data_IF_287634774719
#
_entry.id   IF_287634774719
#
_cell.length_a   1.000
_cell.length_b   1.000
_cell.length_c   1.000
_cell.angle_alpha   90.00
_cell.angle_beta   90.00
_cell.angle_gamma   90.00
#
_symmetry.space_group_name_H-M   'P 1'
#
loop_
_entity.id
_entity.type
_entity.pdbx_description
1 polymer ?
#
# COMPACT_ATOMS: atom_id res chain seq x y z
N UNK A 1 -19.77 40.39 -29.86
CA UNK A 1 -18.84 38.87 -30.35
C UNK A 1 -19.18 37.99 -29.23
N UNK A 2 -19.75 37.50 -29.72
CA UNK A 2 -20.14 35.80 -28.68
C UNK A 2 -18.94 34.85 -29.24
N UNK A 3 -17.86 34.33 -28.45
CA UNK A 3 -16.99 33.19 -28.75
C UNK A 3 -18.06 31.83 -28.23
N UNK A 4 -18.20 31.55 -29.29
CA UNK A 4 -19.51 29.99 -29.26
C UNK A 4 -18.42 28.72 -29.21
N UNK A 5 -18.24 27.62 -27.93
CA UNK A 5 -17.53 27.04 -27.25
C UNK A 5 -18.03 25.78 -28.57
N UNK A 6 -17.57 24.87 -29.28
CA UNK A 6 -17.61 23.82 -30.09
C UNK A 6 -18.56 23.38 -28.59
N UNK A 7 -19.62 22.68 -29.01
CA UNK A 7 -20.34 21.44 -28.63
C UNK A 7 -19.98 20.11 -28.76
N UNK A 8 -19.14 19.31 -27.38
CA UNK A 8 -19.11 18.02 -27.62
C UNK A 8 -19.77 17.65 -28.18
N UNK A 9 -20.07 16.32 -29.37
CA UNK A 9 -20.85 15.28 -29.98
C UNK A 9 -20.62 14.56 -28.51
N UNK A 10 -21.68 14.16 -28.12
CA UNK A 10 -22.13 12.97 -27.36
C UNK A 10 -22.65 12.23 -28.32
N UNK A 11 -21.61 11.23 -28.43
CA UNK A 11 -21.66 9.96 -29.29
C UNK A 11 -22.62 9.01 -28.51
N UNK A 12 -24.10 9.06 -27.97
CA UNK A 12 -24.62 8.26 -27.55
C UNK A 12 -24.63 7.19 -28.39
N UNK A 13 -23.64 5.92 -28.02
CA UNK A 13 -23.86 4.47 -28.39
C UNK A 13 -24.62 4.04 -27.94
N UNK A 14 -26.03 3.77 -27.55
CA UNK A 14 -26.72 2.52 -28.10
C UNK A 14 -26.34 1.63 -29.23
N UNK A 15 -26.12 1.04 -29.51
CA UNK A 15 -25.93 0.03 -30.30
C UNK A 15 -26.58 -1.63 -29.66
N UNK A 16 -27.70 -1.45 -29.58
CA UNK A 16 -27.98 -3.04 -29.66
C UNK A 16 -27.48 -4.34 -30.41
N UNK A 17 -26.24 -5.03 -30.26
CA UNK A 17 -25.88 -5.65 -31.19
C UNK A 17 -24.16 -5.40 -32.31
N UNK A 18 -23.98 -4.71 -30.92
CA UNK A 18 -22.34 -4.33 -31.93
C UNK A 18 -21.27 -5.77 -31.45
N UNK A 19 -20.67 -6.26 -31.72
CA UNK A 19 -20.41 -7.41 -31.48
C UNK A 19 -18.93 -7.25 -30.83
N UNK A 20 -18.73 -7.43 -29.63
CA UNK A 20 -17.02 -7.16 -29.05
C UNK A 20 -16.08 -6.82 -29.68
N UNK A 21 -15.42 -5.80 -29.63
CA UNK A 21 -14.13 -5.41 -30.21
C UNK A 21 -13.28 -6.88 -30.52
N UNK A 22 -13.23 -7.31 -29.60
CA UNK A 22 -12.67 -8.82 -29.86
C UNK A 22 -12.76 -9.76 -30.76
N UNK A 23 -13.84 -10.03 -31.05
CA UNK A 23 -14.62 -10.63 -32.49
C UNK A 23 -14.81 -10.62 -33.31
N UNK A 24 -13.44 -9.70 -34.08
CA UNK A 24 -13.78 -9.12 -35.50
C UNK A 24 -13.19 -10.42 -36.57
N UNK A 25 -12.27 -11.25 -35.74
CA UNK A 25 -11.46 -12.55 -36.36
C UNK A 25 -13.02 -14.12 -36.56
N UNK A 26 -13.87 -13.42 -35.62
CA UNK A 26 -15.51 -14.61 -35.82
C UNK A 26 -15.95 -14.27 -36.97
N UNK A 27 -15.38 -13.31 -37.97
CA UNK A 27 -16.68 -13.21 -39.57
C UNK A 27 -15.69 -13.77 -40.21
N UNK A 28 -14.39 -13.82 -39.92
CA UNK A 28 -13.29 -14.71 -41.15
C UNK A 28 -13.26 -15.95 -41.00
N UNK A 29 -12.93 -16.73 -39.67
CA UNK A 29 -12.63 -17.86 -38.95
C UNK A 29 -14.06 -18.52 -38.83
N UNK A 30 -15.15 -18.15 -38.09
CA UNK A 30 -15.74 -18.56 -37.44
C UNK A 30 -16.27 -18.54 -36.19
N UNK A 31 -17.49 -17.98 -35.20
CA UNK A 31 -17.46 -18.10 -33.80
C UNK A 31 -16.87 -19.23 -33.22
N UNK A 32 -17.53 -20.67 -33.95
CA UNK A 32 -16.84 -21.39 -32.69
C UNK A 32 -15.22 -22.28 -32.73
N UNK A 33 -14.52 -21.94 -33.89
CA UNK A 33 -13.26 -21.72 -34.08
C UNK A 33 -12.39 -20.66 -33.04
N UNK A 34 -12.55 -19.74 -33.59
CA UNK A 34 -12.67 -18.56 -32.75
C UNK A 34 -12.31 -18.61 -31.18
N UNK A 35 -13.75 -19.16 -30.54
CA UNK A 35 -14.16 -19.43 -29.32
C UNK A 35 -13.10 -20.40 -28.68
N UNK A 36 -13.08 -21.55 -29.18
CA UNK A 36 -11.97 -22.75 -29.36
C UNK A 36 -10.66 -22.01 -28.88
N UNK A 37 -9.98 -21.35 -29.55
CA UNK A 37 -8.94 -20.66 -29.55
C UNK A 37 -8.93 -20.07 -28.71
N UNK A 38 -9.41 -18.99 -27.91
CA UNK A 38 -9.79 -17.72 -27.06
C UNK A 38 -9.76 -19.02 -25.92
N UNK A 39 -10.49 -20.01 -25.80
CA UNK A 39 -10.43 -20.85 -24.76
C UNK A 39 -8.83 -21.36 -24.70
N UNK A 40 -8.48 -22.03 -25.58
CA UNK A 40 -7.20 -22.16 -25.35
C UNK A 40 -5.93 -21.29 -24.99
N UNK A 41 -5.80 -19.92 -25.35
CA UNK A 41 -5.44 -18.92 -25.16
C UNK A 41 -5.63 -18.75 -23.52
N UNK A 42 -6.53 -19.06 -23.28
CA UNK A 42 -6.93 -18.21 -21.89
C UNK A 42 -6.21 -19.40 -20.62
N UNK A 43 -6.63 -20.92 -21.44
CA UNK A 43 -6.15 -22.20 -20.45
C UNK A 43 -4.75 -22.01 -20.02
N UNK A 44 -4.08 -21.29 -21.59
CA UNK A 44 -2.50 -21.32 -21.69
C UNK A 44 -2.18 -20.17 -20.95
N UNK A 45 -2.46 -19.27 -21.23
CA UNK A 45 -1.85 -17.77 -20.84
C UNK A 45 -2.51 -16.93 -19.91
N UNK A 46 -3.47 -17.07 -19.98
CA UNK A 46 -4.83 -16.52 -19.09
C UNK A 46 -5.33 -16.56 -17.81
N UNK A 47 -4.97 -17.61 -17.03
CA UNK A 47 -5.64 -18.22 -16.13
C UNK A 47 -4.11 -18.72 -14.85
N UNK A 48 -2.95 -17.73 -15.29
CA UNK A 48 -2.04 -18.81 -14.49
C UNK A 48 -1.98 -17.91 -12.92
N UNK A 49 -1.69 -18.84 -11.51
CA UNK A 49 -1.76 -18.14 -10.48
C UNK A 49 0.18 -18.23 -10.68
N UNK A 50 0.49 -16.87 -9.91
CA UNK A 50 1.52 -16.71 -9.49
C UNK A 50 1.78 -16.35 -8.04
N UNK A 51 2.89 -16.04 -7.21
CA UNK A 51 2.51 -15.56 -5.78
C UNK A 51 4.28 -14.89 -5.97
N UNK A 52 4.46 -13.79 -5.37
CA UNK A 52 5.51 -13.24 -4.29
C UNK A 52 5.50 -13.22 -3.22
N UNK A 53 7.14 -12.74 -2.55
CA UNK A 53 7.21 -12.35 -1.07
C UNK A 53 8.27 -11.20 -1.43
N UNK A 54 7.46 -9.99 -0.48
CA UNK A 54 8.20 -8.59 -0.90
C UNK A 54 8.45 -8.32 0.62
N UNK A 55 9.65 -7.69 0.48
CA UNK A 55 10.23 -7.21 1.62
C UNK A 55 10.21 -5.57 1.36
N UNK A 56 9.47 -4.74 1.98
CA UNK A 56 9.26 -3.43 1.35
C UNK A 56 10.36 -2.74 2.43
N UNK A 57 10.24 -2.81 3.77
CA UNK A 57 11.55 -2.63 4.28
C UNK A 57 12.34 -3.24 5.45
N UNK A 58 13.25 -3.39 5.26
CA UNK A 58 14.31 -4.24 6.84
C UNK A 58 14.95 -3.49 7.22
N UNK A 59 14.86 -2.68 8.08
CA UNK A 59 15.72 -1.35 8.51
C UNK A 59 16.15 -1.01 9.91
N UNK A 60 17.19 -0.38 9.81
CA UNK A 60 17.26 -0.35 11.52
C UNK A 60 17.17 0.90 10.93
N UNK A 61 15.95 1.52 12.04
CA UNK A 61 15.86 3.05 12.31
C UNK A 61 16.38 3.69 14.01
N UNK A 62 18.07 4.91 13.66
CA UNK A 62 18.05 5.39 14.64
C UNK A 62 17.78 6.69 15.26
N UNK A 63 17.39 7.18 16.18
CA UNK A 63 17.04 8.41 17.24
C UNK A 63 17.98 8.94 17.83
N UNK A 64 17.48 9.67 18.35
CA UNK A 64 17.76 10.37 19.37
C UNK A 64 17.41 9.57 20.97
N UNK A 65 16.25 8.97 20.55
CA UNK A 65 15.74 8.43 22.05
C UNK A 65 15.60 6.77 21.63
N UNK A 66 15.93 6.17 20.44
CA UNK A 66 16.04 4.53 20.75
C UNK A 66 16.31 4.16 19.58
N UNK A 67 16.80 3.45 19.16
CA UNK A 67 17.02 2.39 18.23
C UNK A 67 15.88 1.43 18.18
N UNK A 68 15.55 1.38 16.76
CA UNK A 68 14.31 0.43 16.21
C UNK A 68 14.90 -0.57 15.17
N UNK A 69 14.19 -1.51 15.08
CA UNK A 69 14.30 -2.47 13.62
C UNK A 69 13.42 -3.16 13.53
N UNK A 70 12.83 -2.92 12.33
CA UNK A 70 11.46 -2.66 11.58
C UNK A 70 11.51 -3.53 10.32
N UNK A 71 10.45 -4.27 10.37
CA UNK A 71 10.14 -5.48 9.04
C UNK A 71 8.48 -5.06 8.81
N UNK A 72 8.90 -4.65 7.19
CA UNK A 72 7.57 -4.33 6.80
C UNK A 72 8.16 -5.14 5.02
N UNK A 73 6.75 -5.83 4.78
CA UNK A 73 6.44 -6.99 4.03
C UNK A 73 5.40 -7.71 3.68
N UNK A 74 5.19 -8.35 2.36
CA UNK A 74 3.89 -8.50 2.07
C UNK A 74 4.09 -10.15 1.28
N UNK A 75 3.25 -10.88 1.12
CA UNK A 75 3.14 -12.08 0.96
C UNK A 75 1.52 -12.22 0.07
N UNK A 76 2.17 -12.71 -1.64
CA UNK A 76 1.07 -12.59 -2.31
C UNK A 76 0.79 -13.54 -3.40
N UNK A 77 -0.88 -14.15 -3.42
CA UNK A 77 -0.82 -15.61 -4.18
C UNK A 77 -1.98 -15.73 -5.04
N UNK A 78 -2.00 -15.53 -6.20
CA UNK A 78 -3.35 -15.55 -6.97
C UNK A 78 -3.09 -15.23 -8.20
N UNK A 79 -4.31 -14.58 -8.96
CA UNK A 79 -4.24 -14.28 -10.40
C UNK A 79 -4.22 -12.46 -10.77
N UNK A 80 -4.16 -12.33 -11.92
CA UNK A 80 -4.46 -10.73 -12.44
C UNK A 80 -5.35 -10.36 -11.39
N UNK A 81 -6.38 -11.33 -11.39
CA UNK A 81 -7.56 -9.92 -10.90
C UNK A 81 -8.08 -9.99 -9.29
N UNK A 82 -8.01 -11.33 -8.77
CA UNK A 82 -7.93 -11.55 -7.56
C UNK A 82 -6.85 -12.13 -7.09
N UNK A 83 -6.53 -11.85 -5.97
CA UNK A 83 -5.12 -12.29 -4.81
C UNK A 83 -5.52 -12.31 -3.67
N UNK A 84 -4.72 -13.38 -2.90
CA UNK A 84 -4.79 -13.64 -1.45
C UNK A 84 -3.48 -12.71 -0.90
N UNK A 85 -3.61 -12.10 -0.13
CA UNK A 85 -2.44 -11.23 0.37
C UNK A 85 -2.19 -11.38 1.51
N UNK A 86 -1.13 -11.47 2.44
CA UNK A 86 -0.76 -11.41 3.48
C UNK A 86 0.37 -10.10 4.08
N UNK A 87 -0.15 -9.03 4.47
CA UNK A 87 1.14 -8.23 4.62
C UNK A 87 1.50 -8.27 6.46
N UNK A 88 2.19 -7.77 7.14
CA UNK A 88 3.42 -7.76 8.27
C UNK A 88 4.22 -6.87 8.57
N UNK A 89 3.25 -6.26 9.19
CA UNK A 89 5.18 -4.91 10.23
C UNK A 89 5.11 -5.31 11.26
N UNK A 90 6.27 -5.28 11.96
CA UNK A 90 7.16 -5.65 12.99
C UNK A 90 7.75 -4.77 13.51
N UNK A 91 8.20 -4.18 14.72
CA UNK A 91 8.83 -2.74 15.44
C UNK A 91 9.41 -3.39 16.59
N UNK A 92 10.50 -3.48 16.61
CA UNK A 92 11.65 -4.00 17.31
C UNK A 92 12.36 -3.35 18.58
N UNK A 93 12.16 -2.42 19.59
CA UNK A 93 13.05 -1.66 20.27
C UNK A 93 14.16 -2.37 20.50
N UNK A 94 15.46 -1.96 20.42
CA UNK A 94 17.30 -2.51 20.69
C UNK A 94 16.88 -2.52 21.90
N UNK A 95 16.73 -1.11 22.59
CA UNK A 95 17.24 -0.01 23.65
C UNK A 95 16.14 -1.42 24.70
N UNK A 96 14.69 -1.32 24.76
CA UNK A 96 13.72 -1.88 25.69
C UNK A 96 13.71 -3.79 25.73
N UNK A 97 14.11 -3.85 24.34
CA UNK A 97 14.18 -5.22 23.72
C UNK A 97 12.99 -6.21 24.07
N UNK A 98 12.16 -5.59 23.49
CA UNK A 98 10.42 -5.70 23.52
C UNK A 98 9.94 -5.44 22.02
N UNK A 99 9.06 -6.42 21.53
CA UNK A 99 8.37 -6.01 20.22
C UNK A 99 7.30 -4.43 20.76
N UNK A 100 7.57 -3.50 20.14
CA UNK A 100 6.42 -2.25 20.49
C UNK A 100 5.64 -2.51 19.57
N UNK A 101 5.58 -2.82 17.99
CA UNK A 101 4.50 -3.54 17.36
C UNK A 101 4.39 -4.82 16.71
N UNK A 102 3.63 -5.59 16.49
CA UNK A 102 3.36 -6.52 15.43
C UNK A 102 2.25 -6.44 15.03
N UNK A 103 1.71 -6.58 13.63
CA UNK A 103 0.79 -6.47 12.99
C UNK A 103 0.45 -7.82 11.92
N UNK A 104 -0.37 -8.33 11.45
CA UNK A 104 -0.41 -9.17 10.53
C UNK A 104 -1.77 -8.79 9.94
N UNK A 105 -2.00 -9.00 8.53
CA UNK A 105 -2.96 -8.53 7.76
C UNK A 105 -3.47 -9.72 6.61
N UNK A 106 -4.76 -10.14 6.74
CA UNK A 106 -5.18 -11.03 5.54
C UNK A 106 -5.92 -10.86 4.76
N UNK A 107 -5.76 -10.39 4.07
CA UNK A 107 -6.66 -9.74 2.75
C UNK A 107 -7.19 -10.19 1.59
N UNK A 108 -8.01 -10.24 0.49
CA UNK A 108 -8.36 -10.36 -0.72
C UNK A 108 -8.42 -8.87 -1.21
N UNK A 109 -7.61 -9.89 -2.30
CA UNK A 109 -7.26 -8.10 -3.44
C UNK A 109 -8.00 -8.00 -4.47
N UNK A 110 -8.51 -7.26 -4.87
CA UNK A 110 -9.38 -7.57 -6.38
C UNK A 110 -9.01 -6.24 -6.97
N UNK A 111 -8.49 -6.43 -8.33
CA UNK A 111 -8.36 -5.17 -9.22
C UNK A 111 -9.83 -4.75 -10.32
N UNK A 112 -9.67 -3.42 -10.16
CA UNK A 112 -10.46 -2.37 -10.27
C UNK A 112 -9.98 -2.26 -11.51
N UNK A 113 -9.04 -1.62 -11.36
CA UNK A 113 -8.70 -1.24 -12.72
C UNK A 113 -6.98 -2.09 -12.67
N UNK A 114 -6.48 -1.59 -13.78
CA UNK A 114 -5.17 -2.28 -14.30
C UNK A 114 -4.25 -1.51 -13.32
N UNK A 115 -4.45 -0.62 -12.49
CA UNK A 115 -3.31 0.17 -11.26
C UNK A 115 -3.32 0.43 -10.13
N UNK A 116 -5.01 -0.47 -10.00
CA UNK A 116 -5.56 -0.12 -8.16
C UNK A 116 -6.30 -1.63 -8.14
N UNK A 117 -5.94 -2.02 -6.83
CA UNK A 117 -7.10 -3.05 -6.25
C UNK A 117 -7.79 -2.78 -4.75
N UNK A 118 -8.79 -2.91 -4.92
CA UNK A 118 -9.36 -2.75 -3.76
C UNK A 118 -9.03 -4.05 -2.55
N UNK A 119 -9.12 -3.98 -1.47
CA UNK A 119 -8.60 -5.17 -0.60
C UNK A 119 -9.46 -5.06 0.39
N UNK A 120 -9.77 -5.93 1.33
CA UNK A 120 -10.98 -6.34 1.96
C UNK A 120 -10.44 -7.62 3.15
N UNK A 121 -10.28 -7.29 4.45
CA UNK A 121 -10.04 -8.52 4.62
C UNK A 121 -10.25 -8.30 6.47
N UNK A 122 -8.87 -8.82 7.26
CA UNK A 122 -8.89 -8.53 8.74
C UNK A 122 -7.13 -8.49 9.13
N UNK A 123 -7.05 -7.70 9.88
CA UNK A 123 -5.87 -7.40 10.80
C UNK A 123 -5.57 -7.87 12.03
N UNK A 124 -4.54 -7.91 12.56
CA UNK A 124 -4.78 -8.54 14.12
C UNK A 124 -3.42 -7.70 14.81
N UNK A 125 -3.36 -6.94 15.67
CA UNK A 125 -2.30 -6.08 16.08
C UNK A 125 -1.99 -7.80 17.19
N UNK A 126 -0.98 -8.20 17.61
CA UNK A 126 0.12 -8.66 18.40
C UNK A 126 0.17 -8.00 19.68
N UNK A 127 0.63 -6.92 19.25
CA UNK A 127 1.43 -6.13 19.89
C UNK A 127 0.97 -4.56 19.29
N UNK A 128 0.77 -3.68 20.46
CA UNK A 128 0.99 -4.04 22.00
C UNK A 128 -0.21 -3.96 23.05
N UNK A 129 -1.28 -4.30 22.08
CA UNK A 129 -2.98 -4.79 22.74
C UNK A 129 -3.25 -5.70 21.22
N UNK A 130 -3.43 -7.33 21.84
CA UNK A 130 -4.56 -8.09 21.00
C UNK A 130 -5.28 -7.97 20.59
N UNK A 131 -5.93 -6.68 19.34
CA UNK A 131 -6.60 -6.57 18.58
C UNK A 131 -7.03 -6.85 17.59
N UNK A 132 -8.10 -6.87 17.36
CA UNK A 132 -8.42 -7.49 15.68
C UNK A 132 -9.11 -6.35 14.93
N UNK A 133 -9.23 -6.53 14.00
CA UNK A 133 -9.72 -4.96 12.61
C UNK A 133 -10.20 -5.27 11.81
N UNK A 134 -11.24 -4.81 10.82
CA UNK A 134 -11.61 -5.45 9.71
C UNK A 134 -11.13 -4.13 8.74
N UNK A 135 -10.97 -4.41 7.51
CA UNK A 135 -9.92 -4.19 6.95
C UNK A 135 -10.53 -3.69 6.13
N UNK A 136 -10.42 -2.20 4.77
CA UNK A 136 -11.04 -2.22 3.62
C UNK A 136 -10.38 -1.25 3.28
N UNK A 137 -9.67 -1.49 2.20
CA UNK A 137 -8.46 -0.64 1.77
C UNK A 137 -8.23 -0.61 0.03
N UNK A 138 -7.79 0.56 -0.48
CA UNK A 138 -7.16 0.70 -1.70
C UNK A 138 -5.03 0.71 -2.07
N UNK A 139 -4.67 -0.25 -3.17
CA UNK A 139 -3.34 -0.30 -2.88
C UNK A 139 -3.16 -0.33 -4.73
N UNK A 140 -2.28 0.35 -4.92
CA UNK A 140 -1.69 0.33 -6.39
C UNK A 140 -0.91 1.65 -7.00
N UNK A 141 -1.07 1.98 -8.47
CA UNK A 141 -0.27 2.84 -8.70
C UNK A 141 -0.91 4.20 -9.06
N UNK A 142 -0.90 5.24 -8.36
CA UNK A 142 -1.31 6.22 -9.00
C UNK A 142 -1.48 7.34 -9.99
N UNK A 143 -1.98 8.06 -10.54
CA UNK A 143 -1.22 9.00 -11.85
C UNK A 143 0.09 9.70 -11.53
N UNK A 144 1.17 9.47 -12.28
CA UNK A 144 2.83 10.05 -12.21
C UNK A 144 3.30 8.99 -11.33
N UNK A 145 3.30 7.76 -11.42
CA UNK A 145 3.49 6.01 -10.48
C UNK A 145 3.77 6.37 -9.29
N UNK A 146 3.12 6.97 -8.57
CA UNK A 146 3.18 7.32 -6.98
C UNK A 146 2.20 5.60 -6.47
N UNK A 147 3.08 5.23 -6.07
CA UNK A 147 2.47 3.80 -5.06
C UNK A 147 1.99 4.38 -4.20
N UNK A 148 0.81 4.09 -3.79
CA UNK A 148 -0.29 4.17 -2.60
C UNK A 148 -0.65 2.70 -1.62
N UNK A 149 -0.80 2.73 -0.90
CA UNK A 149 -1.67 2.12 -0.26
C UNK A 149 -2.34 2.81 0.84
N UNK A 150 -3.65 2.62 1.20
CA UNK A 150 -4.12 2.96 2.10
C UNK A 150 -5.62 2.12 2.58
N UNK A 151 -5.33 2.38 4.01
CA UNK A 151 -6.98 1.75 4.57
C UNK A 151 -7.69 2.16 5.53
N UNK A 152 -9.08 1.44 5.76
CA UNK A 152 -9.59 2.20 6.95
C UNK A 152 -9.91 0.65 7.49
N UNK A 153 -9.42 0.96 8.92
CA UNK A 153 -9.75 -0.19 10.20
C UNK A 153 -10.68 -0.04 10.86
N UNK A 154 -11.43 -0.93 11.14
CA UNK A 154 -12.40 -0.83 12.23
C UNK A 154 -12.15 -1.70 12.92
N UNK A 155 -12.00 -1.54 14.57
CA UNK A 155 -11.89 -2.33 15.52
C UNK A 155 -12.83 -3.18 15.96
N UNK A 156 -12.93 -4.46 16.67
CA UNK A 156 -13.38 -4.99 17.75
C UNK A 156 -14.13 -4.26 18.67
N UNK A 157 -13.58 -3.19 18.92
CA UNK A 157 -14.11 -2.23 20.16
C UNK A 157 -15.00 -1.45 19.36
N UNK A 158 -15.15 -1.08 18.08
CA UNK A 158 -15.77 -0.20 17.60
C UNK A 158 -14.97 1.09 17.02
N UNK A 159 -13.82 1.02 17.02
CA UNK A 159 -12.94 2.49 16.81
C UNK A 159 -12.59 2.20 15.30
N UNK A 160 -12.66 3.60 14.72
CA UNK A 160 -12.57 3.81 13.03
C UNK A 160 -11.34 4.25 12.90
N UNK A 161 -10.26 3.98 12.49
CA UNK A 161 -8.96 4.43 11.78
C UNK A 161 -8.46 4.18 10.53
N UNK A 162 -7.74 4.97 9.80
CA UNK A 162 -7.15 5.15 8.21
C UNK A 162 -5.92 5.35 8.54
N UNK A 163 -5.44 4.57 7.85
CA UNK A 163 -3.91 5.15 7.15
C UNK A 163 -4.06 5.47 5.55
N UNK A 164 -2.35 6.21 5.03
CA UNK A 164 -2.45 6.32 4.13
C UNK A 164 -1.03 6.29 3.83
N UNK A 165 0.11 5.99 2.93
CA UNK A 165 1.01 5.92 2.28
C UNK A 165 1.07 6.15 0.94
N UNK A 166 2.36 6.70 1.17
CA UNK A 166 2.24 7.62 -0.77
C UNK A 166 3.83 7.18 -0.77
N UNK A 167 4.66 6.53 -2.13
CA UNK A 167 6.08 6.35 -2.28
C UNK A 167 6.28 6.90 -3.23
N UNK A 168 7.09 7.47 -4.30
CA UNK A 168 7.80 7.71 -5.49
C UNK A 168 9.36 7.03 -5.76
N UNK A 169 9.52 6.30 -6.41
CA UNK A 169 10.49 5.90 -7.19
C UNK A 169 11.40 7.46 -8.13
N UNK A 170 12.10 7.91 -7.76
CA UNK A 170 12.90 8.66 -8.24
C UNK A 170 14.38 8.18 -9.09
N UNK A 171 14.39 7.64 -10.35
CA UNK A 171 15.70 7.05 -10.78
C UNK A 171 17.14 8.06 -11.25
N UNK A 172 17.60 8.09 -10.38
CA UNK A 172 19.05 8.70 -10.92
C UNK A 172 19.93 8.50 -11.82
N UNK A 173 20.17 7.22 -11.84
CA UNK A 173 20.45 5.99 -12.91
C UNK A 173 19.74 4.76 -12.94
N UNK A 174 20.34 3.78 -13.37
CA UNK A 174 19.58 3.04 -13.65
C UNK A 174 19.77 1.41 -12.62
N UNK A 175 20.27 1.94 -11.18
CA UNK A 175 20.62 1.37 -10.48
C UNK A 175 20.68 2.42 -8.74
N UNK A 176 20.37 3.68 -9.17
CA UNK A 176 20.29 4.26 -8.22
C UNK A 176 19.47 4.83 -7.92
N UNK A 177 18.42 5.31 -7.06
CA UNK A 177 17.30 5.68 -6.82
C UNK A 177 16.99 6.59 -5.47
N UNK A 178 16.40 7.55 -5.34
CA UNK A 178 15.49 8.12 -4.50
C UNK A 178 14.09 8.01 -4.21
N UNK A 179 13.72 7.51 -3.01
CA UNK A 179 12.34 6.84 -2.59
C UNK A 179 12.06 7.99 -1.79
N UNK A 180 11.67 8.65 -2.13
CA UNK A 180 10.20 10.25 -0.96
C UNK A 180 9.22 9.15 -0.63
N UNK A 181 9.03 9.24 0.64
CA UNK A 181 7.56 8.09 1.50
C UNK A 181 7.22 9.42 2.47
N UNK A 182 5.85 8.82 2.22
CA UNK A 182 4.81 10.07 2.94
C UNK A 182 3.62 9.15 3.58
N UNK A 183 3.60 9.25 5.21
CA UNK A 183 2.52 8.21 5.44
C UNK A 183 1.54 9.22 6.75
N UNK A 184 0.40 9.31 6.81
CA UNK A 184 -0.68 9.67 7.35
C UNK A 184 -1.53 9.15 8.31
N UNK A 185 -1.79 9.20 9.54
CA UNK A 185 -2.50 8.72 10.17
C UNK A 185 -4.09 9.18 10.50
N UNK A 186 -4.74 8.78 10.68
CA UNK A 186 -6.45 9.50 11.27
C UNK A 186 -7.21 8.45 11.64
N UNK A 187 -7.87 9.36 12.97
CA UNK A 187 -8.76 8.77 13.30
C UNK A 187 -9.97 9.08 13.47
N UNK A 188 -11.09 8.69 13.76
CA UNK A 188 -12.30 9.07 13.99
C UNK A 188 -13.09 9.55 15.06
N UNK A 189 -12.07 9.44 16.06
CA UNK A 189 -12.70 9.75 17.53
C UNK A 189 -11.44 9.31 18.53
N UNK A 190 -11.80 10.07 19.61
CA UNK A 190 -10.50 9.73 20.94
C UNK A 190 -10.23 8.17 21.14
N UNK A 191 -9.47 7.94 21.47
CA UNK A 191 -9.10 6.43 22.06
C UNK A 191 -7.97 6.46 22.89
N UNK A 192 -7.93 7.01 23.96
CA UNK A 192 -7.65 7.57 25.18
C UNK A 192 -6.78 6.67 25.83
N UNK A 193 -7.50 5.15 25.80
CA UNK A 193 -6.51 3.88 26.12
C UNK A 193 -4.88 3.79 25.31
N UNK A 194 -5.05 4.69 24.55
CA UNK A 194 -3.79 4.36 23.04
C UNK A 194 -3.29 5.47 22.73
N UNK A 195 -3.85 6.31 23.39
CA UNK A 195 -3.35 7.91 23.61
C UNK A 195 -3.34 8.93 22.37
N UNK A 196 -4.60 8.26 21.19
CA UNK A 196 -5.00 8.70 19.81
C UNK A 196 -6.06 9.52 20.31
N UNK A 197 -5.37 10.63 19.54
CA UNK A 197 -7.02 12.00 19.28
C UNK A 197 -7.83 11.32 18.11
N UNK A 198 -8.84 12.34 18.12
CA UNK A 198 -9.47 12.31 16.92
C UNK A 198 -8.75 13.23 15.68
N UNK A 199 -9.05 13.29 14.55
CA UNK A 199 -7.95 13.41 13.49
C UNK A 199 -6.89 13.27 12.71
N UNK A 200 -6.03 13.91 12.44
CA UNK A 200 -4.83 13.32 12.03
C UNK A 200 -4.22 13.05 13.42
N UNK A 201 -3.62 11.65 13.53
CA UNK A 201 -3.18 11.23 14.43
C UNK A 201 -0.98 11.00 14.31
N UNK A 202 -0.94 10.90 13.59
CA UNK A 202 0.82 10.60 12.98
C UNK A 202 1.28 11.08 11.55
N UNK A 203 2.22 11.16 11.31
CA UNK A 203 3.03 11.73 10.26
C UNK A 203 4.04 10.83 10.15
N UNK A 204 4.77 10.66 9.03
CA UNK A 204 5.77 10.25 8.70
C UNK A 204 6.41 10.50 7.19
N UNK A 205 7.29 11.62 6.97
CA UNK A 205 8.10 11.93 5.69
C UNK A 205 9.51 11.47 5.52
N UNK A 206 9.80 10.46 4.72
CA UNK A 206 11.30 9.92 5.08
C UNK A 206 11.71 9.70 3.31
N UNK A 207 12.62 10.14 3.17
CA UNK A 207 13.76 10.02 1.81
C UNK A 207 14.91 8.90 2.03
N UNK A 208 15.10 8.14 0.85
CA UNK A 208 15.81 6.82 1.21
C UNK A 208 16.47 7.10 0.02
N UNK A 209 17.78 6.57 -0.29
CA UNK A 209 18.95 6.16 -1.44
C UNK A 209 19.16 4.96 -1.19
N UNK A 210 18.77 4.25 -2.29
CA UNK A 210 18.46 3.04 -2.50
C UNK A 210 19.65 2.85 -3.62
N UNK A 211 20.09 1.21 -3.81
CA UNK A 211 21.30 1.05 -4.75
C UNK A 211 20.84 -0.53 -5.32
N UNK A 212 20.11 -0.49 -6.53
CA UNK A 212 20.05 -1.86 -6.92
C UNK A 212 21.21 -2.81 -7.28
N UNK A 213 21.17 -3.67 -6.41
CA UNK A 213 23.29 -4.64 -6.35
C UNK A 213 21.97 -5.82 -7.49
N UNK A 214 21.54 -6.22 -7.62
CA UNK A 214 20.55 -6.74 -8.39
C UNK A 214 19.25 -6.09 -8.62
N UNK A 215 18.42 -6.48 -9.13
CA UNK A 215 16.77 -6.02 -9.12
C UNK A 215 15.88 -6.33 -8.04
N UNK A 216 16.45 -7.70 -7.50
CA UNK A 216 15.51 -8.88 -6.59
C UNK A 216 15.98 -7.96 -4.74
N UNK A 217 17.19 -6.91 -5.28
CA UNK A 217 18.21 -6.80 -3.58
C UNK A 217 18.37 -5.14 -3.58
N UNK A 218 17.96 -4.75 -2.59
CA UNK A 218 18.59 -2.97 -2.67
C UNK A 218 18.79 -2.45 -1.73
N UNK A 219 19.73 -2.29 -1.13
CA UNK A 219 20.51 -1.80 0.34
C UNK A 219 20.50 -0.29 -0.52
N UNK A 220 19.40 0.41 1.03
CA UNK A 220 19.50 1.91 0.92
C UNK A 220 20.15 2.51 2.52
N UNK A 221 20.32 3.98 2.45
CA UNK A 221 20.34 4.53 3.89
C UNK A 221 19.38 5.82 3.66
N UNK A 222 19.10 6.44 4.64
CA UNK A 222 17.94 7.48 4.36
C UNK A 222 18.16 8.03 5.77
N UNK A 223 16.70 9.33 5.68
CA UNK A 223 16.43 10.07 7.00
C UNK A 223 14.78 9.74 6.86
N UNK A 224 14.22 10.02 8.17
CA UNK A 224 13.20 9.98 8.39
C UNK A 224 12.58 11.05 9.30
N UNK A 225 11.27 12.20 8.98
CA UNK A 225 10.73 12.60 10.60
C UNK A 225 9.42 11.12 10.51
N UNK A 226 9.12 11.63 12.18
CA UNK A 226 8.40 10.97 12.38
C UNK A 226 7.56 11.74 13.46
N UNK A 227 6.56 12.03 13.42
CA UNK A 227 5.80 12.91 14.33
C UNK A 227 4.20 12.74 14.52
N UNK A 228 3.54 12.91 15.50
CA UNK A 228 2.17 12.73 16.12
C UNK A 228 1.56 14.52 16.04
N UNK A 229 0.68 14.23 15.68
CA UNK A 229 0.03 15.29 14.98
C UNK A 229 -1.90 15.69 15.69
N UNK A 230 -2.36 16.77 15.77
CA UNK A 230 -3.14 17.39 15.94
C UNK A 230 -3.48 17.08 17.72
N UNK A 231 -4.43 16.37 18.13
CA UNK A 231 -4.89 15.79 19.72
C UNK A 231 -4.30 14.91 19.94
N UNK A 232 -3.78 14.24 19.01
CA UNK A 232 -2.62 12.71 20.00
C UNK A 232 -1.33 13.46 19.93
N UNK A 233 -0.69 14.39 19.51
CA UNK A 233 0.23 14.96 19.92
C UNK A 233 -0.24 16.03 21.30
N UNK A 234 -1.41 16.68 21.15
CA UNK A 234 -1.55 17.18 22.94
C UNK A 234 -1.38 16.34 23.71
N UNK A 235 -2.21 14.78 23.61
CA UNK A 235 -2.53 14.07 24.40
C UNK A 235 -0.84 13.47 25.01
N UNK A 236 -0.11 13.40 24.07
CA UNK A 236 1.49 12.73 24.12
C UNK A 236 2.36 14.02 25.04
N UNK A 237 2.00 14.96 24.27
CA UNK A 237 2.72 16.60 25.44
C UNK A 237 2.60 16.37 26.32
N UNK A 238 1.06 16.26 26.91
CA UNK A 238 0.40 16.34 28.33
C UNK A 238 0.75 15.35 29.39
N UNK A 239 1.04 13.76 28.43
CA UNK A 239 2.09 13.20 29.20
C UNK A 239 3.44 13.04 29.71
N UNK A 240 3.85 14.19 28.88
CA UNK A 240 5.60 14.43 29.01
C UNK A 240 6.33 13.41 27.65
N UNK A 241 5.65 12.96 26.75
CA UNK A 241 6.36 11.88 25.93
C UNK A 241 6.55 12.81 24.89
N UNK A 242 7.90 12.55 23.97
CA UNK A 242 8.07 13.55 22.70
C UNK A 242 7.15 12.90 21.95
N UNK A 243 7.27 13.96 21.32
CA UNK A 243 5.97 13.85 19.64
C UNK A 243 6.20 13.99 18.73
N UNK A 244 7.30 14.16 18.33
CA UNK A 244 8.42 14.27 17.37
C UNK A 244 9.82 14.07 17.23
N UNK A 245 10.35 12.96 16.43
CA UNK A 245 12.00 12.69 16.04
C UNK A 245 12.92 12.57 14.41
N UNK A 246 13.45 12.42 14.61
CA UNK A 246 14.40 12.38 13.19
C UNK A 246 15.36 11.36 13.12
N UNK A 247 14.93 10.25 12.57
CA UNK A 247 15.93 9.02 12.69
C UNK A 247 16.67 9.03 11.57
N UNK A 248 17.61 8.31 11.38
CA UNK A 248 18.46 7.89 10.62
C UNK A 248 18.05 6.62 10.06
N UNK A 249 17.91 6.00 8.80
CA UNK A 249 17.68 4.53 8.63
C UNK A 249 18.47 3.89 7.51
N UNK A 250 18.69 2.60 7.91
CA UNK A 250 19.98 1.42 6.92
C UNK A 250 19.45 0.47 7.01
N UNK A 251 18.91 -0.39 5.23
CA UNK A 251 18.16 -1.33 5.17
C UNK A 251 18.42 -1.60 4.27
N UNK A 252 17.61 -2.78 3.43
CA UNK A 252 17.24 -2.88 2.08
C UNK A 252 15.85 -3.12 2.01
N UNK A 253 15.55 -3.29 0.62
CA UNK A 253 14.60 -3.84 0.06
C UNK A 253 14.58 -5.11 -0.73
N UNK A 254 13.52 -6.13 -0.66
CA UNK A 254 14.19 -7.32 -1.44
C UNK A 254 12.65 -8.28 -1.83
N UNK A 255 12.68 -8.53 -3.19
CA UNK A 255 11.43 -9.02 -3.53
C UNK A 255 11.97 -10.82 -4.42
N UNK A 256 10.98 -11.86 -4.34
CA UNK A 256 11.04 -13.05 -4.67
C UNK A 256 10.16 -13.45 -5.48
#
# INVERSE_FOLDING_TARGET
AALGLPALAQHDHHSEGEAPLWSQADEIWGEEVMEESRNVLVHHHGRMATDAVEIHRFELQSGEDEDVVLLDGDVWYGGDINKLVVKTEAEYSLDHREFEEIEVQALWSHAISPYLDVQAGIRHDFEPDGLSHAVLGLEGMLPYRFDMDGAFFLSEEGDLTAGVELEYELMLTQRLHILPRAELGWSAQDIPERGIGEGFTNGQLGVRLAYDVVREFAPFVGVEWQGSLGETENILSAAGEDTEQTVFVIGFHAWY
#
